data_IF_119328543100
#
_entry.id   IF_119328543100
#
_cell.length_a   1.000
_cell.length_b   1.000
_cell.length_c   1.000
_cell.angle_alpha   90.00
_cell.angle_beta   90.00
_cell.angle_gamma   90.00
#
_symmetry.space_group_name_H-M   'P 1'
#
loop_
_entity.id
_entity.type
_entity.pdbx_description
1 polymer ?
#
# COMPACT_ATOMS: atom_id res chain seq x y z
N UNK A 1 -18.88 -21.26 -55.48
CA UNK A 1 -18.28 -21.26 -54.65
C UNK A 1 -16.88 -20.95 -53.39
N UNK A 2 -16.38 -20.01 -54.61
CA UNK A 2 -15.02 -19.20 -53.95
C UNK A 2 -15.28 -17.53 -53.23
N UNK A 3 -16.51 -17.45 -53.22
CA UNK A 3 -16.59 -16.40 -52.91
C UNK A 3 -17.04 -15.92 -51.23
N UNK A 4 -17.68 -17.48 -50.78
CA UNK A 4 -17.93 -17.91 -49.63
C UNK A 4 -16.83 -17.81 -48.48
N UNK A 5 -15.23 -18.25 -49.34
CA UNK A 5 -14.67 -18.33 -48.35
C UNK A 5 -13.66 -17.03 -48.05
N UNK A 6 -14.24 -16.20 -48.72
CA UNK A 6 -13.29 -14.53 -48.39
C UNK A 6 -14.00 -13.74 -47.24
N UNK A 7 -15.66 -14.27 -47.23
CA UNK A 7 -16.25 -13.40 -46.01
C UNK A 7 -15.97 -14.11 -44.96
N UNK A 8 -15.74 -15.20 -44.68
CA UNK A 8 -15.37 -15.89 -43.37
C UNK A 8 -13.94 -15.69 -42.38
N UNK A 9 -13.04 -14.71 -43.36
CA UNK A 9 -11.60 -14.59 -42.64
C UNK A 9 -12.15 -12.92 -42.43
N UNK A 10 -12.43 -12.11 -42.81
CA UNK A 10 -13.15 -10.86 -42.17
C UNK A 10 -13.37 -10.56 -41.19
N UNK A 11 -13.99 -11.69 -40.58
CA UNK A 11 -14.31 -11.72 -39.08
C UNK A 11 -13.25 -11.87 -37.74
N UNK A 12 -12.30 -12.12 -38.23
CA UNK A 12 -11.10 -12.28 -37.13
C UNK A 12 -10.49 -10.68 -36.81
N UNK A 13 -10.78 -10.09 -37.16
CA UNK A 13 -9.02 -8.43 -37.54
C UNK A 13 -10.21 -7.68 -36.35
N UNK A 14 -11.17 -7.73 -35.78
CA UNK A 14 -11.56 -6.66 -34.66
C UNK A 14 -11.25 -7.04 -33.15
N UNK A 15 -9.76 -6.98 -33.68
CA UNK A 15 -8.56 -6.61 -32.32
C UNK A 15 -9.05 -5.07 -31.73
N UNK A 16 -10.38 -5.06 -31.14
CA UNK A 16 -10.13 -3.71 -30.07
C UNK A 16 -9.32 -3.21 -29.23
N UNK A 17 -8.73 -2.62 -29.71
CA UNK A 17 -7.38 -2.12 -28.50
C UNK A 17 -7.89 -1.61 -27.30
N UNK A 18 -8.10 -2.26 -26.20
CA UNK A 18 -8.78 -1.42 -24.79
C UNK A 18 -7.88 -0.49 -24.58
N UNK A 19 -8.35 0.59 -23.77
CA UNK A 19 -7.20 1.09 -22.94
C UNK A 19 -6.45 0.20 -21.82
N UNK A 20 -5.16 0.73 -21.76
CA UNK A 20 -4.64 -0.14 -20.77
C UNK A 20 -4.72 0.52 -19.17
N UNK A 21 -5.37 0.23 -18.43
CA UNK A 21 -5.46 0.99 -16.99
C UNK A 21 -4.12 0.32 -15.87
N UNK A 22 -3.00 0.90 -15.75
CA UNK A 22 -2.34 0.36 -14.96
C UNK A 22 -2.75 0.68 -13.30
N UNK A 23 -3.24 -0.20 -12.19
CA UNK A 23 -3.82 0.05 -11.32
C UNK A 23 -2.42 -0.34 -10.52
N UNK A 24 -2.09 0.76 -9.50
CA UNK A 24 -1.11 0.49 -8.37
C UNK A 24 -1.71 0.31 -7.11
N UNK A 25 -1.76 -0.95 -7.01
CA UNK A 25 -2.77 -1.47 -5.44
C UNK A 25 -1.81 -1.69 -4.92
N UNK A 26 -0.96 -1.15 -4.49
CA UNK A 26 -0.29 -1.07 -2.92
C UNK A 26 -0.80 -0.43 -1.93
N UNK A 27 -2.09 0.46 -2.27
CA UNK A 27 -2.85 0.74 -0.62
C UNK A 27 -3.49 0.30 -0.97
N UNK A 28 -4.25 -0.79 -1.33
CA UNK A 28 -5.56 -1.27 -1.76
C UNK A 28 -5.24 -2.77 -1.38
N UNK A 29 -6.65 -3.40 -0.20
CA UNK A 29 -6.56 -4.60 -0.17
C UNK A 29 -6.90 -5.64 -1.93
N UNK A 30 -7.03 -6.77 -0.76
CA UNK A 30 -7.18 -7.84 -2.38
C UNK A 30 -8.71 -7.59 -2.95
N UNK A 31 -9.24 -7.54 -2.27
CA UNK A 31 -10.73 -7.49 -2.45
C UNK A 31 -11.28 -6.39 -2.70
N UNK A 32 -10.50 -5.20 -2.25
CA UNK A 32 -10.83 -3.55 -3.53
C UNK A 32 -10.02 -3.80 -4.78
N UNK A 33 -8.51 -4.03 -4.65
CA UNK A 33 -8.07 -4.06 -6.03
C UNK A 33 -8.89 -5.37 -6.99
N UNK A 34 -9.39 -6.36 -6.53
CA UNK A 34 -10.59 -7.17 -7.26
C UNK A 34 -11.87 -6.19 -8.01
N UNK A 35 -12.26 -5.95 -6.79
CA UNK A 35 -13.84 -4.81 -7.48
C UNK A 35 -13.28 -3.86 -8.41
N UNK A 36 -12.10 -2.81 -8.03
CA UNK A 36 -12.10 -2.32 -9.39
C UNK A 36 -11.51 -2.84 -10.55
N UNK A 37 -10.32 -4.02 -10.42
CA UNK A 37 -10.43 -4.98 -11.58
C UNK A 37 -11.36 -5.33 -12.28
N UNK A 38 -12.10 -5.63 -11.71
CA UNK A 38 -13.68 -6.77 -12.76
C UNK A 38 -14.54 -5.37 -12.95
N UNK A 39 -14.89 -4.58 -12.33
CA UNK A 39 -15.54 -3.29 -12.88
C UNK A 39 -14.64 -2.13 -14.04
N UNK A 40 -13.78 -2.55 -14.12
CA UNK A 40 -12.84 -1.67 -14.93
C UNK A 40 -12.91 -2.82 -16.60
N UNK A 41 -12.84 -4.02 -16.04
CA UNK A 41 -12.85 -4.95 -17.46
C UNK A 41 -14.43 -5.20 -18.10
N UNK A 42 -15.43 -4.79 -16.95
CA UNK A 42 -16.76 -4.89 -17.34
C UNK A 42 -16.93 -3.44 -18.54
N UNK A 43 -15.68 -2.83 -18.63
CA UNK A 43 -15.91 -1.61 -19.36
C UNK A 43 -15.21 -2.07 -20.62
N UNK A 44 -14.33 -2.37 -20.89
CA UNK A 44 -13.47 -2.87 -21.74
C UNK A 44 -12.38 -2.49 -21.66
N UNK A 45 -11.62 -1.85 -20.30
CA UNK A 45 -10.38 -1.50 -20.09
C UNK A 45 -9.62 -3.08 -19.83
N UNK A 46 -8.32 -2.97 -19.81
CA UNK A 46 -7.43 -4.11 -19.77
C UNK A 46 -6.71 -3.51 -18.17
N UNK A 47 -6.78 -3.83 -17.61
CA UNK A 47 -6.26 -3.72 -16.10
C UNK A 47 -4.78 -4.73 -16.00
N UNK A 48 -3.71 -3.81 -15.61
CA UNK A 48 -2.56 -4.45 -15.21
C UNK A 48 -1.79 -3.75 -13.56
N UNK A 49 -2.97 -4.80 -12.65
CA UNK A 49 -2.75 -4.66 -11.40
C UNK A 49 -0.64 -4.39 -11.10
N UNK A 50 -0.53 -3.93 -10.18
CA UNK A 50 0.99 -3.81 -10.07
C UNK A 50 1.42 -3.14 -8.70
N UNK A 51 2.49 -3.58 -7.79
CA UNK A 51 2.93 -2.90 -6.40
C UNK A 51 3.65 -1.85 -6.41
N UNK A 52 3.96 -1.43 -7.08
CA UNK A 52 5.31 -0.68 -7.19
C UNK A 52 4.85 0.91 -6.25
N UNK A 53 5.74 1.51 -6.45
CA UNK A 53 5.58 2.90 -5.12
C UNK A 53 4.76 3.54 -6.39
N UNK A 54 4.35 4.51 -5.35
CA UNK A 54 3.42 5.71 -5.91
C UNK A 54 4.76 6.85 -6.02
N UNK A 55 4.91 7.63 -7.11
CA UNK A 55 5.50 8.83 -7.29
C UNK A 55 5.23 10.03 -5.44
N UNK A 56 6.70 10.56 -5.47
CA UNK A 56 6.60 11.75 -4.31
C UNK A 56 5.31 12.28 -4.22
N UNK A 57 5.27 13.10 -5.42
CA UNK A 57 4.07 13.97 -5.85
C UNK A 57 2.55 13.72 -5.73
N UNK A 58 2.58 12.68 -5.67
CA UNK A 58 0.87 11.65 -5.58
C UNK A 58 0.33 11.99 -4.13
N UNK A 59 -0.04 12.32 -3.25
CA UNK A 59 -0.44 12.55 -1.95
C UNK A 59 -1.73 12.64 -1.43
N UNK A 60 -3.20 12.33 -3.16
CA UNK A 60 -3.96 11.76 -3.01
C UNK A 60 -4.26 11.10 -4.38
N UNK A 61 -5.63 10.51 -3.99
CA UNK A 61 -6.14 9.71 -5.35
C UNK A 61 -6.10 10.40 -6.59
N UNK A 62 -5.14 9.60 -7.40
CA UNK A 62 -4.74 10.46 -8.64
C UNK A 62 -5.42 9.67 -9.76
N UNK A 63 -5.64 9.80 -11.24
CA UNK A 63 -5.76 9.73 -12.53
C UNK A 63 -4.60 10.16 -13.56
N UNK A 64 -3.70 9.24 -14.01
CA UNK A 64 -2.86 10.11 -14.90
C UNK A 64 -3.13 9.07 -16.34
N UNK A 65 -3.82 9.90 -16.80
CA UNK A 65 -3.70 9.46 -18.63
C UNK A 65 -2.70 10.10 -19.47
N UNK A 66 -2.49 9.31 -20.63
CA UNK A 66 -2.26 9.49 -22.20
C UNK A 66 -2.67 10.45 -22.61
N UNK A 67 -2.32 12.07 -23.42
CA UNK A 67 -3.46 12.74 -23.90
C UNK A 67 -3.83 12.06 -25.15
N UNK A 68 -3.64 10.65 -25.50
CA UNK A 68 -3.99 10.15 -26.78
C UNK A 68 -5.00 8.58 -26.37
N UNK A 69 -5.45 8.65 -25.17
CA UNK A 69 -6.31 7.74 -24.63
C UNK A 69 -7.66 7.59 -26.09
N UNK A 70 -7.94 6.83 -26.32
CA UNK A 70 -8.85 7.01 -26.96
C UNK A 70 -10.64 6.50 -27.02
N UNK A 71 -10.99 8.13 -27.43
CA UNK A 71 -12.18 8.35 -27.10
C UNK A 71 -12.76 9.22 -25.82
N UNK A 72 -12.99 10.38 -25.85
CA UNK A 72 -13.44 11.16 -25.12
C UNK A 72 -14.06 10.49 -24.00
N UNK A 73 -15.12 9.29 -24.08
CA UNK A 73 -16.18 9.25 -22.77
C UNK A 73 -15.14 8.01 -22.48
N UNK A 74 -14.09 7.45 -22.90
CA UNK A 74 -13.63 6.27 -22.16
C UNK A 74 -12.96 6.45 -20.62
N UNK A 75 -12.24 7.72 -20.70
CA UNK A 75 -12.12 8.50 -19.61
C UNK A 75 -13.50 8.80 -18.28
N UNK A 76 -14.50 9.02 -18.77
CA UNK A 76 -15.50 9.46 -18.19
C UNK A 76 -15.90 8.09 -17.55
N UNK A 77 -16.24 7.30 -18.70
CA UNK A 77 -16.77 5.96 -18.02
C UNK A 77 -15.86 5.33 -16.71
N UNK A 78 -14.74 5.57 -16.91
CA UNK A 78 -13.45 5.02 -15.82
C UNK A 78 -13.91 5.77 -14.37
N UNK A 79 -13.73 6.90 -14.58
CA UNK A 79 -14.20 7.60 -13.65
C UNK A 79 -15.63 7.67 -12.72
N UNK A 80 -16.37 7.77 -13.79
CA UNK A 80 -17.94 7.10 -13.35
C UNK A 80 -18.37 5.48 -12.57
N UNK A 81 -17.43 4.72 -13.15
CA UNK A 81 -16.81 3.21 -12.47
C UNK A 81 -16.02 3.45 -11.34
N UNK A 82 -15.32 4.20 -11.21
CA UNK A 82 -14.38 4.82 -9.62
C UNK A 82 -15.70 5.29 -8.84
N UNK A 83 -16.45 6.50 -9.07
CA UNK A 83 -17.30 6.87 -8.45
C UNK A 83 -17.76 6.42 -7.75
N UNK A 84 -18.93 4.96 -8.35
CA UNK A 84 -20.05 4.51 -7.99
C UNK A 84 -19.44 3.49 -7.18
N UNK A 85 -18.00 3.37 -7.26
CA UNK A 85 -17.78 2.24 -6.18
C UNK A 85 -16.88 3.07 -4.97
N UNK A 86 -17.18 4.37 -4.94
CA UNK A 86 -16.91 5.32 -3.61
C UNK A 86 -15.59 5.65 -3.34
N UNK A 87 -14.63 5.90 -4.83
CA UNK A 87 -13.51 6.36 -5.12
C UNK A 87 -13.52 7.73 -5.19
N UNK A 88 -13.18 8.53 -4.87
CA UNK A 88 -13.04 10.24 -5.41
C UNK A 88 -11.65 10.45 -6.22
N UNK A 89 -11.86 11.23 -7.24
CA UNK A 89 -10.29 11.02 -8.08
C UNK A 89 -9.81 12.47 -8.20
N UNK A 90 -9.48 13.41 -6.63
CA UNK A 90 -9.30 14.58 -6.77
C UNK A 90 -8.36 15.64 -7.41
N UNK A 91 -7.01 14.31 -8.36
CA UNK A 91 -6.52 14.50 -9.41
C UNK A 91 -6.57 14.13 -10.21
N UNK A 92 -7.38 14.62 -11.78
CA UNK A 92 -7.56 13.88 -12.95
C UNK A 92 -6.28 14.73 -13.77
N UNK A 93 -4.95 14.35 -14.57
CA UNK A 93 -3.99 14.98 -14.83
C UNK A 93 -3.36 14.04 -15.68
N UNK A 94 -2.88 14.89 -16.96
CA UNK A 94 -2.39 14.13 -18.52
C UNK A 94 -0.78 13.61 -17.85
N UNK A 95 -0.30 12.33 -18.50
CA UNK A 95 0.92 12.01 -18.28
C UNK A 95 1.87 12.56 -18.63
N UNK A 96 2.78 13.46 -18.37
CA UNK A 96 3.82 14.37 -18.86
C UNK A 96 5.36 13.81 -17.65
N UNK A 97 6.62 13.60 -18.76
CA UNK A 97 7.65 13.69 -18.19
C UNK A 97 8.78 15.32 -19.43
N UNK A 98 8.28 16.34 -18.59
CA UNK A 98 9.27 17.33 -19.27
C UNK A 98 7.84 17.78 -20.55
N UNK A 99 8.73 17.71 -21.89
CA UNK A 99 7.64 18.20 -23.06
C UNK A 99 7.36 16.68 -23.59
N UNK A 100 7.39 15.45 -23.03
CA UNK A 100 6.91 14.31 -23.97
C UNK A 100 6.20 13.32 -23.29
N UNK A 101 5.11 13.04 -24.10
CA UNK A 101 3.45 12.22 -23.48
C UNK A 101 4.13 10.59 -23.79
N UNK A 102 3.93 10.08 -22.58
CA UNK A 102 3.93 8.60 -22.02
C UNK A 102 2.53 8.00 -23.03
N UNK A 103 3.38 6.89 -23.22
CA UNK A 103 2.52 5.44 -23.26
C UNK A 103 1.12 5.68 -24.35
N UNK A 104 0.92 5.73 -25.53
CA UNK A 104 -0.34 5.84 -26.36
C UNK A 104 -1.58 5.00 -25.60
N UNK A 105 -2.82 5.70 -25.49
CA UNK A 105 -4.02 4.72 -25.02
C UNK A 105 -3.71 4.07 -23.58
N UNK A 106 -3.04 4.41 -22.81
CA UNK A 106 -2.96 4.19 -21.20
C UNK A 106 -3.34 4.97 -20.39
N UNK A 107 -3.87 4.61 -18.82
CA UNK A 107 -4.11 5.11 -18.04
C UNK A 107 -3.62 4.57 -16.72
N UNK A 108 -2.54 5.66 -15.71
CA UNK A 108 -2.42 5.15 -14.36
C UNK A 108 -3.48 5.56 -13.39
N UNK A 109 -3.52 4.81 -12.87
CA UNK A 109 -4.18 4.50 -11.64
C UNK A 109 -3.95 4.64 -10.12
N UNK A 110 -4.11 5.74 -9.38
CA UNK A 110 -3.02 5.88 -7.98
C UNK A 110 -4.54 6.17 -7.15
N UNK A 111 -4.96 4.95 -6.27
CA UNK A 111 -6.06 5.33 -5.30
C UNK A 111 -5.37 5.14 -4.03
N UNK A 112 -5.88 5.78 -3.04
CA UNK A 112 -5.82 6.11 -1.69
C UNK A 112 -7.45 6.01 -1.22
N UNK A 113 -7.42 4.65 -0.25
CA UNK A 113 -8.25 4.94 0.88
C UNK A 113 -9.53 6.11 1.12
N UNK A 114 -9.96 6.41 1.52
CA UNK A 114 -10.98 7.71 2.04
C UNK A 114 -10.31 7.68 3.68
N UNK A 115 -9.65 9.14 4.18
CA UNK A 115 -8.91 9.50 5.08
C UNK A 115 -7.23 9.02 5.38
N UNK A 116 -6.72 7.85 4.10
CA UNK A 116 -5.42 8.36 4.09
C UNK A 116 -4.92 9.79 2.96
N UNK A 117 -4.27 10.42 3.35
CA UNK A 117 -3.31 11.02 2.59
C UNK A 117 -1.82 10.43 2.34
N UNK A 118 -0.84 10.68 1.80
CA UNK A 118 0.36 10.19 1.61
C UNK A 118 1.09 10.98 2.35
N UNK A 119 1.02 12.24 3.45
CA UNK A 119 0.92 12.50 4.57
C UNK A 119 1.03 12.09 5.83
N UNK A 120 -0.15 11.42 5.96
CA UNK A 120 -0.34 10.33 6.91
C UNK A 120 0.75 8.70 6.89
N UNK A 121 1.35 8.48 5.66
CA UNK A 121 2.88 7.43 5.97
C UNK A 121 3.15 8.46 6.85
N UNK A 122 3.97 7.53 8.18
CA UNK A 122 4.76 7.15 9.01
C UNK A 122 6.28 7.47 7.96
N UNK A 123 6.92 8.03 8.66
CA UNK A 123 8.29 7.77 7.52
C UNK A 123 9.53 6.86 8.24
N UNK A 124 10.00 6.43 7.84
CA UNK A 124 10.98 5.46 8.52
C UNK A 124 11.99 5.59 10.00
N UNK A 125 11.45 7.12 9.38
CA UNK A 125 12.13 8.05 10.82
C UNK A 125 11.29 8.28 12.01
N UNK A 126 9.82 7.99 11.64
CA UNK A 126 9.04 8.73 12.70
C UNK A 126 8.72 6.78 13.60
N UNK A 127 9.18 6.11 12.89
CA UNK A 127 9.26 4.68 13.62
C UNK A 127 11.00 4.45 14.25
N UNK A 128 11.42 5.78 14.48
CA UNK A 128 12.87 5.35 15.24
C UNK A 128 12.52 5.63 16.61
N UNK A 129 11.92 4.89 17.36
CA UNK A 129 11.40 5.28 18.61
C UNK A 129 11.82 4.14 19.61
N UNK A 130 11.61 4.03 20.92
CA UNK A 130 11.32 3.02 22.25
C UNK A 130 10.10 2.92 22.44
N UNK A 131 9.75 1.73 21.63
CA UNK A 131 8.14 1.11 22.13
C UNK A 131 8.08 0.17 23.72
N UNK A 132 6.83 0.68 24.51
CA UNK A 132 6.42 -0.28 25.00
C UNK A 132 5.79 -1.36 24.84
N UNK A 133 6.21 -2.60 25.37
CA UNK A 133 5.31 -3.69 24.82
C UNK A 133 3.53 -3.70 25.57
N UNK A 134 2.50 -4.40 24.70
CA UNK A 134 1.57 -4.23 25.66
C UNK A 134 0.76 -5.53 25.22
N UNK A 135 -0.58 -5.86 26.31
CA UNK A 135 -0.92 -6.84 25.88
C UNK A 135 -0.28 -8.11 26.27
N UNK A 136 0.71 -8.08 26.76
CA UNK A 136 2.01 -9.17 26.81
C UNK A 136 2.10 -9.65 28.36
N UNK A 137 2.39 -11.08 28.67
CA UNK A 137 2.58 -11.77 29.46
C UNK A 137 4.58 -11.56 30.30
N UNK A 138 5.18 -10.69 29.06
CA UNK A 138 6.29 -10.74 29.53
C UNK A 138 6.69 -9.30 29.49
N UNK A 139 7.41 -8.34 30.89
CA UNK A 139 7.84 -7.05 29.84
C UNK A 139 9.51 -7.12 28.99
N UNK A 140 8.98 -6.50 27.91
CA UNK A 140 9.76 -6.38 27.00
C UNK A 140 9.44 -5.16 26.52
N UNK A 141 10.53 -4.59 25.80
CA UNK A 141 10.80 -3.13 25.03
C UNK A 141 11.16 -3.74 23.56
N UNK A 142 10.85 -2.42 22.73
CA UNK A 142 11.53 -2.67 21.46
C UNK A 142 12.02 -1.40 20.79
N UNK A 143 13.61 -1.08 20.65
CA UNK A 143 13.92 -0.19 20.08
C UNK A 143 14.21 0.10 18.40
N UNK A 144 13.42 0.54 17.98
CA UNK A 144 13.66 0.79 16.34
C UNK A 144 14.52 2.08 16.43
N UNK A 145 15.94 1.42 16.00
CA UNK A 145 16.98 2.78 15.47
C UNK A 145 16.79 2.66 13.85
N UNK A 146 18.00 4.52 14.14
CA UNK A 146 18.12 5.29 12.59
C UNK A 146 18.62 4.27 10.93
N UNK A 147 19.26 3.41 11.97
CA UNK A 147 20.29 2.27 11.23
C UNK A 147 19.95 1.28 10.95
N UNK A 148 18.16 1.11 10.76
CA UNK A 148 17.60 0.18 10.36
C UNK A 148 17.84 -0.92 11.43
N UNK A 149 18.70 -0.85 12.50
CA UNK A 149 18.61 -1.88 13.46
C UNK A 149 17.33 -2.18 14.38
N UNK A 150 17.34 -3.45 15.35
CA UNK A 150 16.19 -2.98 15.89
C UNK A 150 17.05 -4.24 17.38
N UNK A 151 16.40 -3.74 18.91
CA UNK A 151 17.11 -4.34 19.97
C UNK A 151 15.87 -4.42 20.86
N UNK A 152 15.52 -5.98 21.17
CA UNK A 152 14.88 -6.10 22.29
C UNK A 152 15.29 -6.34 23.78
N UNK A 153 14.54 -5.65 24.31
CA UNK A 153 15.13 -5.46 25.86
C UNK A 153 14.15 -6.12 26.97
N UNK A 154 14.52 -7.10 27.92
CA UNK A 154 13.65 -7.96 29.07
C UNK A 154 13.90 -7.45 30.35
N UNK A 155 12.98 -6.77 30.88
CA UNK A 155 13.00 -6.31 32.48
C UNK A 155 13.40 -7.47 33.33
N UNK A 156 11.99 -8.82 33.29
CA UNK A 156 12.23 -9.55 34.60
C UNK A 156 12.83 -11.26 33.85
N UNK A 157 13.07 -11.47 32.83
CA UNK A 157 14.03 -12.97 32.74
C UNK A 157 14.94 -12.71 31.91
N UNK A 158 16.20 -14.00 32.61
CA UNK A 158 17.31 -13.92 32.02
C UNK A 158 16.51 -14.54 30.74
N UNK A 159 16.82 -14.49 29.92
CA UNK A 159 16.31 -15.30 28.58
C UNK A 159 17.75 -15.59 28.14
N UNK A 160 17.98 -17.47 28.19
CA UNK A 160 18.86 -18.05 27.59
C UNK A 160 19.15 -17.69 26.01
N UNK A 161 18.53 -17.03 25.51
CA UNK A 161 18.38 -16.94 23.70
C UNK A 161 18.68 -15.40 23.64
N UNK A 162 20.05 -14.80 22.90
CA UNK A 162 20.04 -13.96 22.84
C UNK A 162 19.76 -13.67 21.18
N UNK A 163 19.59 -14.59 20.34
CA UNK A 163 19.85 -14.78 19.07
C UNK A 163 18.48 -13.67 18.19
N UNK A 164 17.36 -13.45 19.03
CA UNK A 164 16.13 -12.83 18.24
C UNK A 164 16.49 -11.15 19.17
N UNK A 165 16.84 -10.90 19.98
CA UNK A 165 17.35 -10.03 20.47
C UNK A 165 17.53 -8.50 19.64
N UNK A 166 18.21 -9.03 19.02
CA UNK A 166 18.92 -7.99 17.87
C UNK A 166 18.41 -8.20 16.35
N UNK A 167 18.68 -7.30 15.38
CA UNK A 167 18.29 -7.70 14.02
C UNK A 167 18.36 -6.02 13.50
N UNK A 168 17.72 -6.56 11.93
CA UNK A 168 16.97 -5.54 11.16
C UNK A 168 15.80 -5.42 11.01
N UNK A 169 15.33 -3.96 10.56
CA UNK A 169 14.09 -3.71 10.33
C UNK A 169 13.61 -3.73 9.00
N UNK A 170 12.60 -3.09 8.50
CA UNK A 170 12.18 -2.57 7.06
C UNK A 170 10.91 -2.68 7.12
N UNK A 171 10.55 -1.80 6.20
CA UNK A 171 9.05 -1.13 5.81
C UNK A 171 8.55 -2.73 3.88
N UNK A 172 8.45 -3.61 4.24
CA UNK A 172 8.23 -4.33 2.71
C UNK A 172 7.03 -3.77 2.23
N UNK A 173 5.97 -3.63 2.73
CA UNK A 173 4.98 -2.81 2.23
C UNK A 173 4.09 -2.08 3.45
N UNK A 174 3.94 -0.86 3.24
CA UNK A 174 3.31 0.24 3.91
C UNK A 174 1.62 -0.65 4.24
N UNK A 175 0.72 -0.69 5.58
CA UNK A 175 1.14 -0.50 6.71
C UNK A 175 2.27 -1.71 7.18
N UNK A 176 2.60 -2.43 6.41
CA UNK A 176 3.67 -3.69 7.61
C UNK A 176 4.80 -3.31 7.51
N UNK A 177 5.61 -3.41 8.40
CA UNK A 177 6.97 -3.48 9.16
C UNK A 177 7.18 -4.84 9.40
N UNK A 178 8.37 -5.24 8.81
CA UNK A 178 9.42 -6.78 9.09
C UNK A 178 10.58 -6.58 10.13
N UNK A 179 10.65 -7.30 11.32
CA UNK A 179 11.99 -7.32 12.11
C UNK A 179 12.59 -8.43 11.69
N UNK A 180 13.56 -8.71 11.79
CA UNK A 180 14.32 -9.87 11.05
C UNK A 180 15.66 -9.87 12.17
N UNK A 181 16.20 -11.54 12.66
CA UNK A 181 16.91 -11.35 13.66
C UNK A 181 18.45 -11.72 12.80
N UNK A 182 19.25 -11.22 14.09
CA UNK A 182 20.81 -10.99 13.36
C UNK A 182 20.90 -12.25 12.57
N UNK A 183 20.64 -13.43 13.23
CA UNK A 183 21.26 -14.79 12.71
C UNK A 183 20.18 -15.64 11.47
N UNK A 184 19.32 -14.39 10.95
CA UNK A 184 18.10 -14.68 10.42
C UNK A 184 16.98 -15.76 10.45
N UNK A 185 16.64 -16.38 11.77
CA UNK A 185 15.89 -17.56 11.83
C UNK A 185 14.71 -16.85 11.76
N UNK A 186 14.50 -15.55 12.81
CA UNK A 186 13.34 -15.83 13.71
C UNK A 186 12.68 -14.05 12.69
N UNK A 187 11.63 -14.21 11.88
CA UNK A 187 11.19 -13.07 12.04
C UNK A 187 9.69 -12.64 11.92
N UNK A 188 9.34 -11.25 12.43
CA UNK A 188 8.43 -10.81 12.84
C UNK A 188 7.25 -9.63 11.94
N UNK A 189 6.07 -9.88 11.54
CA UNK A 189 5.56 -9.22 10.86
C UNK A 189 4.48 -8.27 11.92
N UNK A 190 4.40 -6.69 11.70
CA UNK A 190 3.84 -6.01 12.24
C UNK A 190 2.92 -5.62 11.35
N UNK A 191 1.56 -4.83 11.46
CA UNK A 191 0.65 -3.90 11.13
C UNK A 191 1.29 -2.29 11.98
N UNK A 192 1.67 -1.42 11.32
CA UNK A 192 1.45 -0.08 11.82
C UNK A 192 0.00 0.59 11.85
N UNK A 193 -0.08 0.55 12.65
CA UNK A 193 -1.40 1.47 13.22
C UNK A 193 -1.34 2.82 14.26
N UNK A 194 -1.38 4.17 13.49
CA UNK A 194 -1.41 5.53 13.74
C UNK A 194 -3.02 5.57 14.21
N UNK A 195 -3.34 6.26 15.82
CA UNK A 195 -3.98 6.61 16.81
C UNK A 195 -4.06 7.90 17.51
N UNK A 196 -4.98 8.51 17.22
CA UNK A 196 -4.84 9.91 18.36
C UNK A 196 -5.89 9.76 19.45
N UNK A 197 -5.51 9.45 20.89
CA UNK A 197 -6.28 9.46 21.94
C UNK A 197 -5.67 11.11 22.75
N UNK A 198 -7.21 10.86 24.00
CA UNK A 198 -6.72 12.69 24.80
C UNK A 198 -6.54 11.52 26.30
N UNK A 199 -5.43 12.31 26.97
CA UNK A 199 -4.74 11.71 27.99
C UNK A 199 -5.65 12.90 28.66
N UNK A 200 -5.87 12.67 29.99
CA UNK A 200 -6.21 13.66 31.52
C UNK A 200 -5.64 15.38 31.01
N UNK A 201 -5.18 15.28 29.94
CA UNK A 201 -4.31 16.76 29.99
C UNK A 201 -4.22 17.07 28.28
N UNK A 202 -3.98 16.71 27.48
CA UNK A 202 -3.93 16.88 26.14
C UNK A 202 -4.28 15.18 25.01
N UNK A 203 -4.22 15.79 23.94
CA UNK A 203 -4.12 14.77 22.89
C UNK A 203 -2.74 13.84 22.56
N UNK A 204 -2.82 12.68 22.31
CA UNK A 204 -1.58 11.69 22.54
C UNK A 204 -2.06 11.47 20.59
N UNK A 205 -0.88 11.36 20.21
CA UNK A 205 -0.47 10.71 18.78
C UNK A 205 0.03 9.54 19.36
N UNK A 206 -0.42 8.49 19.25
CA UNK A 206 0.07 6.73 19.16
C UNK A 206 0.50 5.68 18.36
N UNK A 207 1.25 5.67 18.21
CA UNK A 207 1.91 4.65 17.52
C UNK A 207 1.70 3.09 17.57
N UNK A 208 1.09 2.34 17.50
CA UNK A 208 1.47 0.84 17.52
C UNK A 208 1.96 -0.13 16.33
N UNK A 209 2.29 -1.19 16.47
CA UNK A 209 2.75 -1.99 16.22
C UNK A 209 2.11 -3.69 16.57
N UNK A 210 1.16 -3.45 15.90
CA UNK A 210 -0.05 -4.44 15.80
C UNK A 210 0.73 -6.10 15.25
N UNK A 211 0.91 -7.38 16.21
CA UNK A 211 1.12 -8.15 15.45
C UNK A 211 0.51 -8.84 14.34
N UNK A 212 0.64 -8.97 13.09
CA UNK A 212 0.13 -9.53 12.10
C UNK A 212 -0.44 -11.03 12.29
N UNK A 213 0.85 -11.58 13.23
CA UNK A 213 0.45 -13.13 13.18
C UNK A 213 0.71 -13.84 14.68
N UNK A 214 0.64 -14.62 15.09
CA UNK A 214 1.31 -14.80 16.69
C UNK A 214 2.47 -15.83 16.46
N UNK A 215 3.22 -14.63 16.70
CA UNK A 215 4.73 -14.59 16.90
C UNK A 215 4.83 -16.20 18.27
N UNK A 216 5.88 -16.72 18.15
CA UNK A 216 6.27 -17.90 18.77
C UNK A 216 7.05 -16.92 20.30
N UNK A 217 7.48 -15.97 19.90
CA UNK A 217 8.70 -15.49 21.09
C UNK A 217 7.97 -14.79 22.05
N UNK A 218 6.48 -14.11 21.12
CA UNK A 218 5.72 -12.92 22.03
C UNK A 218 4.25 -13.31 21.24
N UNK A 219 3.58 -13.83 21.34
CA UNK A 219 2.18 -14.34 20.70
C UNK A 219 1.17 -13.49 20.33
N UNK A 220 1.19 -12.43 21.53
CA UNK A 220 0.01 -11.41 21.48
C UNK A 220 0.48 -10.15 21.80
N UNK A 221 1.57 -9.86 21.88
CA UNK A 221 2.85 -8.22 22.07
C UNK A 221 2.43 -7.16 21.17
N UNK A 222 1.43 -6.21 21.45
CA UNK A 222 2.02 -5.34 20.93
C UNK A 222 2.85 -4.49 21.08
N UNK A 223 3.51 -3.15 20.49
CA UNK A 223 4.90 -2.45 21.00
C UNK A 223 3.82 -0.89 20.93
N UNK A 224 3.85 -0.42 21.66
CA UNK A 224 3.11 1.21 21.39
C UNK A 224 4.41 2.04 22.01
N UNK A 225 4.04 3.35 21.10
CA UNK A 225 4.82 4.55 21.49
C UNK A 225 3.90 6.00 20.78
N UNK A 226 3.71 6.78 21.91
CA UNK A 226 3.02 8.02 22.35
C UNK A 226 3.52 9.14 22.53
N UNK A 227 3.34 10.12 21.82
CA UNK A 227 4.01 11.72 21.76
C UNK A 227 2.34 12.45 22.06
N UNK A 228 2.93 13.42 22.94
CA UNK A 228 1.55 14.42 23.01
C UNK A 228 2.07 15.61 22.05
N UNK A 229 0.58 16.00 21.73
CA UNK A 229 0.38 16.99 21.16
C UNK A 229 -0.38 18.20 21.72
#
# INVERSE_FOLDING_TARGET
MKILSIALICFFLLSCSSTKVHLYSRYLSEQQTDKITKTLEEHDFEVIANTLAFPDDVQQSTLLYSPFVKGEDNLNILIDSLENLGWRLPIVKPLFAGNHYYTKNSVGLLLLPDGLKQSDKLLSQDLVNDYEAEKCEISVKLRLNRDETYQLSYSDVPFSQPEHLTGKWHIPSYPYIKLVSANKMWSFYFEIQKKTDIDLVSKVEIIELKPVDKHHVFPYCSFTYGVRI
#
